data_IF_605941237507
#
_entry.id   IF_605941237507
#
_cell.length_a   1.000
_cell.length_b   1.000
_cell.length_c   1.000
_cell.angle_alpha   90.00
_cell.angle_beta   90.00
_cell.angle_gamma   90.00
#
_symmetry.space_group_name_H-M   'P 1'
#
loop_
_entity.id
_entity.type
_entity.pdbx_description
1 polymer ?
#
# COMPACT_ATOMS: atom_id res chain seq x y z
N UNK A 1 -7.18 25.90 20.03
CA UNK A 1 -6.42 27.37 18.68
C UNK A 1 -5.24 27.56 19.56
N UNK A 2 -4.89 28.32 21.09
CA UNK A 2 -3.55 28.42 21.67
C UNK A 2 -2.79 27.40 21.09
N UNK A 3 -2.86 26.36 21.67
CA UNK A 3 -1.97 24.99 21.86
C UNK A 3 -1.34 24.46 20.08
N UNK A 4 -2.40 24.78 19.03
CA UNK A 4 -1.94 24.52 18.31
C UNK A 4 -1.12 25.18 17.50
N UNK A 5 -1.52 26.57 17.62
CA UNK A 5 -0.32 27.61 16.88
C UNK A 5 0.72 27.51 17.89
N UNK A 6 1.10 27.21 19.48
CA UNK A 6 2.11 27.07 20.06
C UNK A 6 2.80 25.46 19.42
N UNK A 7 2.32 24.75 19.15
CA UNK A 7 2.77 23.41 18.60
C UNK A 7 3.40 23.49 17.23
N UNK A 8 2.20 24.69 16.53
CA UNK A 8 3.44 24.84 15.14
C UNK A 8 4.69 25.79 14.87
N UNK A 9 4.68 26.59 16.19
CA UNK A 9 5.77 27.30 16.29
C UNK A 9 7.13 26.87 16.54
N UNK A 10 6.66 25.71 17.44
CA UNK A 10 7.79 24.55 18.44
C UNK A 10 8.07 24.18 16.78
N UNK A 11 7.32 23.78 16.28
CA UNK A 11 7.81 22.48 14.71
C UNK A 11 8.85 23.22 13.89
N UNK A 12 8.17 24.31 13.57
CA UNK A 12 9.19 25.53 13.12
C UNK A 12 10.57 25.93 13.16
N UNK A 13 10.92 25.44 14.88
CA UNK A 13 12.22 25.29 15.03
C UNK A 13 13.15 24.13 14.59
N UNK A 14 12.55 23.36 14.31
CA UNK A 14 12.96 22.20 13.63
C UNK A 14 13.74 22.35 13.09
N UNK A 15 13.44 23.23 12.22
CA UNK A 15 13.83 23.63 10.77
C UNK A 15 13.91 22.81 9.74
N UNK A 16 12.72 21.97 9.91
CA UNK A 16 12.60 20.28 8.34
C UNK A 16 12.25 21.17 6.61
N UNK A 17 12.90 21.01 6.49
CA UNK A 17 12.91 20.88 4.68
C UNK A 17 11.69 20.92 4.57
N UNK A 18 10.58 21.80 3.40
CA UNK A 18 9.08 22.14 3.42
C UNK A 18 8.53 22.92 3.61
N UNK A 19 7.62 22.87 3.96
CA UNK A 19 6.21 23.97 4.45
C UNK A 19 5.40 22.78 5.15
N UNK A 20 4.34 23.91 5.93
CA UNK A 20 3.44 23.48 6.71
C UNK A 20 1.73 23.38 6.18
N UNK A 21 1.40 21.92 5.67
CA UNK A 21 -0.38 22.64 4.79
C UNK A 21 -1.02 23.46 5.94
N UNK A 22 -1.15 23.27 7.13
CA UNK A 22 -1.82 24.22 7.68
C UNK A 22 -1.49 25.93 6.96
N UNK A 23 -0.54 26.01 6.26
CA UNK A 23 0.49 27.36 5.93
C UNK A 23 -0.17 27.51 4.16
N UNK A 24 -0.61 26.47 3.59
CA UNK A 24 -1.13 26.75 2.02
C UNK A 24 -2.87 27.43 2.24
N UNK A 25 -2.54 28.53 1.15
CA UNK A 25 -3.59 29.32 1.78
C UNK A 25 -5.04 28.30 0.86
N UNK A 26 -5.03 27.77 -0.29
CA UNK A 26 -6.11 27.20 -0.90
C UNK A 26 -5.93 26.01 -0.11
N UNK A 27 -7.43 25.46 -0.14
CA UNK A 27 -7.96 24.24 0.24
C UNK A 27 -8.09 23.35 -0.78
N UNK A 28 -7.86 21.63 0.05
CA UNK A 28 -7.32 20.85 -1.26
C UNK A 28 -8.70 20.70 -1.90
N UNK A 29 -9.89 20.93 -1.48
CA UNK A 29 -11.05 20.92 -2.67
C UNK A 29 -11.85 22.14 -2.09
N UNK A 30 -12.40 22.51 -3.57
CA UNK A 30 -12.79 23.72 -3.64
C UNK A 30 -14.44 23.66 -3.71
N UNK A 31 -14.55 22.11 -3.50
CA UNK A 31 -16.10 21.54 -4.29
C UNK A 31 -16.69 20.76 -3.04
N UNK A 32 -18.08 21.21 -2.85
CA UNK A 32 -18.70 20.55 -1.65
C UNK A 32 -18.97 19.44 -1.75
N UNK A 33 -18.85 18.59 -0.72
CA UNK A 33 -18.88 17.36 -0.60
C UNK A 33 -20.20 16.50 -0.67
N UNK A 34 -20.89 16.93 -2.36
CA UNK A 34 -22.37 16.62 -2.29
C UNK A 34 -22.67 17.58 -3.47
N UNK A 35 -21.60 18.17 -3.67
CA UNK A 35 -22.63 18.74 -5.11
C UNK A 35 -22.64 17.56 -6.74
N UNK A 36 -23.67 17.52 -6.58
CA UNK A 36 -23.82 16.63 -7.61
C UNK A 36 -24.12 17.32 -9.09
N UNK A 37 -22.84 17.76 -9.38
CA UNK A 37 -23.03 18.59 -10.91
C UNK A 37 -23.19 16.85 -11.91
N UNK A 38 -24.25 16.81 -12.23
CA UNK A 38 -24.22 15.65 -13.01
C UNK A 38 -23.75 15.51 -14.36
N UNK A 39 -22.15 15.26 -14.88
CA UNK A 39 -21.97 15.37 -16.04
C UNK A 39 -22.75 14.23 -16.65
N UNK A 40 -24.17 14.67 -17.13
CA UNK A 40 -24.69 13.84 -18.14
C UNK A 40 -23.82 12.90 -19.61
N UNK A 41 -22.85 13.46 -19.45
CA UNK A 41 -22.37 13.46 -21.36
C UNK A 41 -20.14 13.65 -20.80
N UNK A 42 -20.12 12.39 -19.74
CA UNK A 42 -18.41 12.32 -20.58
C UNK A 42 -18.56 10.76 -20.62
N UNK A 43 -17.73 10.76 -21.80
CA UNK A 43 -17.28 9.65 -22.62
C UNK A 43 -16.27 8.92 -21.80
N UNK A 44 -15.62 9.11 -21.29
CA UNK A 44 -14.70 8.72 -19.74
C UNK A 44 -15.23 6.97 -18.76
N UNK A 45 -14.45 6.37 -20.05
CA UNK A 45 -14.89 4.99 -18.72
C UNK A 45 -14.48 4.98 -17.03
N UNK A 46 -14.84 4.08 -16.46
CA UNK A 46 -14.83 3.87 -15.26
C UNK A 46 -13.36 3.50 -14.25
N UNK A 47 -13.05 4.37 -13.28
CA UNK A 47 -11.92 4.36 -12.56
C UNK A 47 -12.39 3.19 -11.91
N UNK A 48 -11.83 1.84 -12.11
CA UNK A 48 -11.89 0.91 -10.93
C UNK A 48 -10.80 1.08 -9.74
N UNK A 49 -11.39 1.06 -8.67
CA UNK A 49 -10.32 1.21 -7.32
C UNK A 49 -10.67 -0.08 -7.00
N UNK A 50 -9.18 -1.29 -6.94
CA UNK A 50 -9.11 -2.64 -6.14
C UNK A 50 -8.62 -2.56 -5.13
N UNK A 51 -9.32 -2.89 -4.01
CA UNK A 51 -8.84 -2.34 -2.31
C UNK A 51 -8.63 -4.16 -1.83
N UNK A 52 -7.34 -4.26 -1.49
CA UNK A 52 -6.52 -5.48 -1.12
C UNK A 52 -5.85 -6.14 0.43
N UNK A 53 -7.04 -6.53 1.29
CA UNK A 53 -6.53 -6.46 2.67
C UNK A 53 -5.30 -7.54 3.03
N UNK A 54 -5.12 -7.23 4.11
CA UNK A 54 -3.90 -8.14 4.83
C UNK A 54 -4.01 -9.13 5.27
N UNK A 55 -3.00 -10.14 5.98
CA UNK A 55 -3.22 -11.12 6.17
C UNK A 55 -4.42 -11.16 7.62
N UNK A 56 -4.99 -11.99 7.94
CA UNK A 56 -5.92 -12.09 9.01
C UNK A 56 -7.11 -11.12 8.88
N UNK A 57 -7.32 -10.27 7.65
CA UNK A 57 -8.29 -9.05 7.05
C UNK A 57 -9.77 -9.79 6.40
N UNK A 58 -9.68 -8.66 5.95
CA UNK A 58 -11.01 -8.72 5.21
C UNK A 58 -11.96 -7.43 4.50
N UNK A 59 -12.98 -7.74 3.38
CA UNK A 59 -13.23 -6.52 2.80
C UNK A 59 -13.56 -5.29 3.44
N UNK A 60 -14.38 -5.18 4.67
CA UNK A 60 -14.51 -4.03 5.41
C UNK A 60 -13.34 -3.36 6.07
N UNK A 61 -11.59 -4.31 5.89
CA UNK A 61 -10.31 -3.15 6.33
C UNK A 61 -10.20 -1.53 5.72
N UNK A 62 -10.83 -1.98 4.54
CA UNK A 62 -10.26 -0.51 3.82
C UNK A 62 -11.34 0.46 3.62
N UNK A 63 -12.69 0.51 3.92
CA UNK A 63 -14.03 1.17 3.87
C UNK A 63 -14.10 1.99 4.20
N UNK A 64 -13.05 2.94 5.07
CA UNK A 64 -12.56 4.45 5.52
C UNK A 64 -11.69 4.92 4.12
N UNK A 65 -10.83 4.65 3.52
CA UNK A 65 -10.35 4.73 2.41
C UNK A 65 -10.75 4.77 1.20
N UNK A 66 -12.17 3.57 0.75
CA UNK A 66 -13.63 3.87 -0.20
C UNK A 66 -14.01 5.37 0.57
N UNK A 67 -14.50 5.79 1.76
CA UNK A 67 -15.19 6.81 2.19
C UNK A 67 -14.47 7.99 1.35
N UNK A 68 -13.61 8.17 2.26
CA UNK A 68 -12.46 8.92 1.86
C UNK A 68 -12.56 9.55 0.90
N UNK A 69 -12.20 8.75 -0.37
CA UNK A 69 -12.12 9.05 -1.69
C UNK A 69 -13.25 9.18 -2.18
N UNK A 70 -14.45 8.21 -2.08
CA UNK A 70 -15.94 8.77 -2.14
C UNK A 70 -16.23 10.16 -2.10
N UNK A 71 -16.04 10.63 -1.03
CA UNK A 71 -16.23 11.90 -0.61
C UNK A 71 -15.01 13.10 -1.10
N UNK A 72 -14.04 12.51 -1.20
CA UNK A 72 -12.94 13.25 -1.88
C UNK A 72 -13.09 13.96 -3.18
N UNK A 73 -13.61 13.00 -4.24
CA UNK A 73 -14.09 13.04 -5.64
C UNK A 73 -15.45 12.96 -6.21
N UNK A 74 -16.35 13.71 -5.46
CA UNK A 74 -17.21 14.14 -6.11
C UNK A 74 -17.72 14.20 -7.21
N UNK A 75 -18.88 13.22 -8.04
CA UNK A 75 -19.07 12.92 -9.22
C UNK A 75 -17.67 12.71 -10.50
N UNK A 76 -16.23 12.25 -9.83
CA UNK A 76 -15.62 11.55 -9.97
C UNK A 76 -16.73 9.85 -10.47
N UNK A 77 -16.31 9.03 -12.12
CA UNK A 77 -16.77 8.05 -12.26
C UNK A 77 -15.96 6.87 -11.67
N UNK A 78 -16.16 6.85 -10.11
CA UNK A 78 -15.24 6.06 -9.49
C UNK A 78 -16.10 4.68 -9.01
N UNK A 79 -15.78 3.19 -9.65
CA UNK A 79 -15.97 2.13 -8.71
C UNK A 79 -15.37 1.28 -7.79
N UNK A 80 -15.55 0.52 -6.90
CA UNK A 80 -14.70 0.03 -5.99
C UNK A 80 -15.52 -1.46 -5.90
N UNK A 81 -14.02 -2.05 -6.18
CA UNK A 81 -13.64 -3.69 -5.86
C UNK A 81 -13.23 -3.95 -4.40
N UNK A 82 -13.64 -4.23 -3.71
CA UNK A 82 -13.12 -4.60 -2.15
C UNK A 82 -13.15 -5.89 -2.19
N UNK A 83 -11.66 -6.65 -2.32
CA UNK A 83 -11.45 -8.14 -2.48
C UNK A 83 -11.90 -8.57 -1.25
N UNK A 84 -12.38 -9.88 -1.66
CA UNK A 84 -13.50 -10.42 -0.45
C UNK A 84 -12.69 -12.41 -0.83
N UNK A 85 -12.08 -12.56 -2.33
CA UNK A 85 -11.93 -14.04 -2.16
C UNK A 85 -10.57 -14.80 -1.51
N UNK A 86 -9.71 -13.50 -0.64
CA UNK A 86 -8.47 -14.12 0.34
C UNK A 86 -9.06 -14.40 1.37
N UNK A 87 -9.77 -13.40 1.81
CA UNK A 87 -10.22 -13.33 3.23
C UNK A 87 -10.49 -14.89 4.07
N UNK A 88 -10.77 -15.87 3.45
CA UNK A 88 -11.04 -17.31 4.19
C UNK A 88 -9.81 -17.50 4.42
N UNK A 89 -8.64 -17.58 3.59
CA UNK A 89 -7.36 -18.38 3.25
C UNK A 89 -6.16 -17.47 3.22
N UNK A 90 -5.87 -16.44 4.14
CA UNK A 90 -4.79 -15.58 4.04
C UNK A 90 -3.44 -15.94 4.03
N UNK A 91 -3.23 -17.39 4.39
CA UNK A 91 -2.37 -18.20 4.71
C UNK A 91 -1.74 -19.16 3.75
N UNK A 92 -2.27 -19.52 2.51
CA UNK A 92 -2.13 -19.76 1.52
C UNK A 92 -0.60 -18.95 0.38
N UNK A 93 -0.14 -19.81 0.06
CA UNK A 93 0.95 -19.16 -0.90
C UNK A 93 0.35 -18.19 -1.96
N UNK A 94 1.23 -17.00 -1.78
CA UNK A 94 0.97 -16.00 -2.94
C UNK A 94 0.21 -16.04 -4.10
N UNK A 95 1.01 -17.04 -4.52
CA UNK A 95 0.63 -17.78 -6.35
C UNK A 95 -0.84 -18.07 -6.64
N UNK A 96 -0.94 -18.59 -4.94
CA UNK A 96 -2.69 -18.79 -4.64
C UNK A 96 -3.77 -18.15 -4.55
N UNK A 97 -2.98 -17.31 -3.94
CA UNK A 97 -3.54 -15.90 -3.57
C UNK A 97 -4.39 -14.30 -4.80
N UNK A 98 -2.73 -14.83 -5.60
CA UNK A 98 -2.86 -14.26 -6.96
C UNK A 98 -4.12 -14.37 -7.94
N UNK A 99 -4.33 -15.57 -7.93
CA UNK A 99 -5.22 -16.44 -8.91
C UNK A 99 -6.22 -16.00 -8.53
N UNK A 100 -6.59 -15.90 -7.53
CA UNK A 100 -8.29 -15.49 -6.49
C UNK A 100 -8.41 -14.10 -6.75
N UNK A 101 -7.26 -13.48 -6.69
CA UNK A 101 -7.81 -12.13 -6.70
C UNK A 101 -7.47 -11.45 -8.00
N UNK A 102 -7.18 -12.00 -9.12
CA UNK A 102 -7.52 -12.06 -10.35
C UNK A 102 -8.38 -12.25 -11.32
N UNK A 103 -9.05 -13.66 -11.04
CA UNK A 103 -10.39 -13.69 -11.44
C UNK A 103 -11.16 -13.26 -10.42
N UNK A 104 -11.69 -12.49 -9.51
CA UNK A 104 -12.00 -12.04 -8.94
C UNK A 104 -11.95 -10.75 -9.32
N UNK A 105 -11.06 -9.70 -9.71
CA UNK A 105 -10.79 -8.59 -10.87
C UNK A 105 -11.71 -8.82 -12.08
N UNK A 106 -11.50 -9.86 -12.95
CA UNK A 106 -11.86 -9.89 -14.29
C UNK A 106 -13.72 -10.68 -14.06
N UNK A 107 -13.76 -11.64 -13.16
CA UNK A 107 -15.13 -11.76 -12.79
C UNK A 107 -15.94 -10.27 -12.75
N UNK A 108 -15.30 -9.50 -11.57
CA UNK A 108 -16.23 -8.05 -11.54
C UNK A 108 -16.13 -7.28 -12.64
N UNK A 109 -15.36 -7.12 -13.49
CA UNK A 109 -15.50 -5.93 -14.30
C UNK A 109 -16.49 -6.83 -15.64
N UNK A 110 -16.61 -7.80 -15.66
CA UNK A 110 -17.48 -8.40 -16.81
C UNK A 110 -18.81 -9.26 -16.05
N UNK A 111 -19.03 -8.96 -14.78
CA UNK A 111 -20.38 -9.22 -14.45
C UNK A 111 -20.93 -8.05 -14.48
N UNK A 112 -20.48 -6.98 -13.89
CA UNK A 112 -20.69 -5.44 -13.87
C UNK A 112 -20.65 -4.85 -15.45
N UNK A 113 -19.93 -5.19 -16.72
CA UNK A 113 -19.94 -4.96 -17.77
C UNK A 113 -18.98 -3.39 -17.88
N UNK A 114 -17.89 -3.12 -17.06
CA UNK A 114 -17.65 -2.38 -16.85
C UNK A 114 -16.30 -1.61 -17.88
N UNK A 115 -16.64 -0.65 -18.87
CA UNK A 115 -15.81 0.00 -19.75
C UNK A 115 -14.90 0.55 -18.77
N UNK A 116 -13.81 -0.13 -18.02
CA UNK A 116 -12.82 0.41 -17.02
C UNK A 116 -12.02 1.58 -17.93
N UNK A 117 -11.64 2.32 -17.73
CA UNK A 117 -10.35 3.79 -18.72
C UNK A 117 -9.28 3.29 -17.56
N UNK A 118 -9.48 3.03 -16.36
CA UNK A 118 -8.18 3.31 -15.06
C UNK A 118 -8.84 2.72 -14.54
N UNK A 119 -7.57 1.92 -13.36
CA UNK A 119 -7.31 1.27 -12.42
C UNK A 119 -6.48 1.37 -11.72
N UNK A 120 -6.68 1.39 -10.30
CA UNK A 120 -5.75 1.86 -8.69
C UNK A 120 -5.89 0.73 -8.44
N UNK A 121 -5.24 0.64 -7.45
CA UNK A 121 -5.18 -0.24 -6.15
C UNK A 121 -4.88 0.09 -4.92
N UNK A 122 -5.04 -0.01 -4.40
CA UNK A 122 -5.12 -0.32 -2.40
C UNK A 122 -4.70 -1.07 -1.56
N UNK A 123 -3.52 -1.43 -1.50
CA UNK A 123 -3.18 -2.42 -0.81
C UNK A 123 -2.39 -2.34 0.50
N UNK A 124 -2.98 -3.26 1.58
CA UNK A 124 -2.69 -2.92 3.17
C UNK A 124 -1.81 -4.49 3.13
N UNK A 125 -0.52 -4.08 3.71
CA UNK A 125 0.10 -5.21 4.13
C UNK A 125 0.55 -6.18 2.94
N UNK A 126 0.01 -7.47 3.27
CA UNK A 126 0.48 -8.81 2.02
C UNK A 126 -0.19 -8.24 1.03
N UNK A 127 -1.56 -7.90 1.10
CA UNK A 127 -1.97 -7.42 -0.07
C UNK A 127 -1.67 -6.52 -1.17
N UNK A 128 -0.65 -5.47 -0.65
CA UNK A 128 0.58 -5.20 -1.80
C UNK A 128 0.81 -5.97 -2.88
N UNK A 129 1.73 -7.23 -1.79
CA UNK A 129 2.49 -8.33 -2.82
C UNK A 129 1.62 -9.24 -3.72
N UNK A 130 0.14 -9.63 -3.07
CA UNK A 130 -1.15 -9.96 -4.49
C UNK A 130 -0.40 -9.29 -5.40
N UNK A 131 -1.25 -7.40 -5.02
CA UNK A 131 -1.34 -7.08 -6.37
C UNK A 131 -0.29 -6.88 -7.31
N UNK A 132 1.07 -6.69 -6.55
CA UNK A 132 2.31 -6.55 -7.62
C UNK A 132 2.50 -8.33 -8.07
N UNK A 133 2.00 -9.41 -7.92
CA UNK A 133 1.64 -10.89 -8.44
C UNK A 133 0.74 -10.37 -9.25
N UNK A 134 0.04 -10.07 -9.24
CA UNK A 134 -1.46 -10.13 -10.17
C UNK A 134 -0.79 -9.39 -11.43
N UNK A 135 0.17 -8.52 -11.05
CA UNK A 135 0.52 -7.37 -12.95
C UNK A 135 1.56 -8.01 -12.97
N UNK A 136 2.03 -9.27 -12.90
CA UNK A 136 3.19 -10.18 -13.90
C UNK A 136 2.05 -11.16 -14.44
N UNK A 137 0.82 -11.28 -14.19
CA UNK A 137 -0.29 -12.76 -14.69
C UNK A 137 -0.84 -12.50 -16.26
N UNK A 138 0.09 -12.95 -17.08
CA UNK A 138 -0.70 -12.91 -18.88
C UNK A 138 -2.00 -12.64 -19.13
N UNK A 139 -2.89 -13.16 -18.13
CA UNK A 139 -4.47 -12.61 -17.99
C UNK A 139 -4.80 -11.21 -17.82
N UNK A 140 -3.82 -10.43 -16.80
CA UNK A 140 -3.82 -9.25 -16.52
C UNK A 140 -3.13 -8.71 -17.88
N UNK A 141 -2.72 -8.77 -18.55
CA UNK A 141 -1.85 -7.87 -19.24
C UNK A 141 -2.21 -6.88 -20.15
N UNK A 142 -3.66 -7.32 -20.49
CA UNK A 142 -4.46 -6.14 -21.52
C UNK A 142 -4.92 -4.82 -20.45
N UNK A 143 -4.49 -4.96 -18.84
CA UNK A 143 -4.89 -3.96 -17.89
C UNK A 143 -3.81 -3.00 -17.80
N UNK A 144 -2.56 -3.31 -18.45
CA UNK A 144 -1.56 -2.60 -17.44
C UNK A 144 -1.52 -1.64 -18.08
N UNK A 145 -1.52 -0.88 -19.18
CA UNK A 145 -1.84 0.32 -20.22
C UNK A 145 -2.62 1.16 -19.11
N UNK A 146 -3.63 0.62 -18.36
CA UNK A 146 -4.50 1.49 -17.97
C UNK A 146 -4.70 1.82 -16.11
N UNK A 147 -3.20 1.03 -15.73
CA UNK A 147 -2.77 1.61 -14.81
C UNK A 147 -2.27 2.25 -14.20
N UNK A 148 -3.53 3.45 -13.22
CA UNK A 148 -3.01 4.84 -12.38
C UNK A 148 -2.42 5.05 -11.61
N UNK A 149 -3.03 4.26 -10.37
CA UNK A 149 -2.12 4.58 -8.56
C UNK A 149 -1.95 3.23 -8.13
N UNK A 150 -0.82 2.64 -7.40
CA UNK A 150 -1.14 2.28 -6.30
C UNK A 150 -0.25 2.82 -5.13
N UNK A 151 -1.84 2.57 -4.37
CA UNK A 151 -1.26 3.03 -3.32
C UNK A 151 -1.04 2.03 -1.74
N UNK A 152 -0.34 1.87 -1.41
CA UNK A 152 0.90 0.93 -0.51
C UNK A 152 0.61 1.46 0.85
N UNK A 153 -0.17 0.67 1.59
CA UNK A 153 -0.27 1.11 2.99
C UNK A 153 0.49 0.19 3.86
N UNK A 154 1.64 0.14 4.64
CA UNK A 154 1.96 -0.06 4.82
C UNK A 154 2.58 -2.06 4.33
N UNK A 155 2.91 -1.73 3.08
CA UNK A 155 3.39 -2.99 2.38
C UNK A 155 4.72 -3.33 2.48
N UNK A 156 4.64 -5.44 2.52
CA UNK A 156 6.07 -5.60 3.30
C UNK A 156 7.02 -5.97 1.70
N UNK A 157 7.36 -5.07 0.70
CA UNK A 157 7.71 -5.12 -0.85
C UNK A 157 9.01 -5.83 -0.90
N UNK A 158 10.02 -5.86 0.09
CA UNK A 158 11.10 -6.76 0.27
C UNK A 158 11.22 -7.64 1.48
N UNK A 159 9.81 -7.90 1.91
CA UNK A 159 9.62 -8.89 3.04
C UNK A 159 9.91 -8.61 4.67
N UNK A 160 10.13 -9.37 5.56
CA UNK A 160 10.64 -9.37 6.96
C UNK A 160 11.97 -9.49 7.35
N UNK A 161 12.65 -9.50 6.55
CA UNK A 161 13.95 -10.29 6.66
C UNK A 161 14.82 -9.27 7.79
N UNK A 162 14.75 -8.06 7.76
CA UNK A 162 15.57 -7.11 8.59
C UNK A 162 14.55 -6.41 9.79
N UNK A 163 13.18 -7.07 10.11
CA UNK A 163 12.64 -6.45 10.91
C UNK A 163 13.21 -6.43 12.11
N UNK A 164 13.14 -5.22 12.97
CA UNK A 164 14.24 -4.93 14.51
C UNK A 164 13.36 -5.50 15.46
N UNK A 165 11.79 -6.12 15.54
CA UNK A 165 11.35 -6.30 16.33
C UNK A 165 11.17 -7.96 16.69
N UNK A 166 11.98 -8.27 17.52
CA UNK A 166 12.03 -9.65 18.28
C UNK A 166 11.14 -10.61 18.27
N UNK A 167 9.81 -9.91 19.15
CA UNK A 167 8.69 -10.38 19.25
C UNK A 167 7.52 -11.02 18.80
N UNK A 168 8.09 -9.62 17.36
CA UNK A 168 7.08 -10.37 16.09
C UNK A 168 7.69 -11.30 15.19
N UNK A 169 9.23 -11.10 15.29
CA UNK A 169 9.50 -12.57 14.64
C UNK A 169 9.69 -13.65 15.07
N UNK A 170 9.45 -13.32 16.06
CA UNK A 170 9.06 -14.68 17.12
C UNK A 170 7.48 -15.18 17.24
N UNK A 171 6.64 -14.63 17.25
CA UNK A 171 5.14 -14.61 17.09
C UNK A 171 5.18 -15.16 15.75
N UNK A 172 5.71 -14.18 14.54
CA UNK A 172 5.49 -14.71 12.73
C UNK A 172 5.91 -16.11 12.79
N UNK A 173 7.27 -16.75 13.05
CA UNK A 173 7.45 -17.80 13.17
C UNK A 173 6.40 -19.46 13.87
N UNK A 174 5.99 -18.69 15.27
CA UNK A 174 4.93 -19.27 15.52
C UNK A 174 3.82 -19.76 14.88
N UNK A 175 3.24 -18.71 14.26
CA UNK A 175 2.28 -18.91 13.05
C UNK A 175 2.47 -19.68 12.25
N UNK A 176 3.55 -19.69 11.39
CA UNK A 176 4.01 -19.81 10.71
C UNK A 176 3.99 -21.40 10.65
N UNK A 177 4.90 -22.03 11.81
CA UNK A 177 4.78 -23.49 11.79
C UNK A 177 3.14 -24.05 12.47
N UNK A 178 1.99 -23.14 12.96
CA UNK A 178 0.96 -23.63 13.64
C UNK A 178 0.14 -23.53 12.32
N UNK A 179 0.02 -22.31 11.50
CA UNK A 179 -0.95 -22.45 10.10
C UNK A 179 -0.20 -23.37 9.18
N UNK A 180 0.91 -23.82 9.42
CA UNK A 180 1.65 -24.06 7.66
C UNK A 180 1.54 -23.15 6.63
N UNK A 181 1.47 -22.20 7.16
CA UNK A 181 1.73 -20.83 6.13
C UNK A 181 2.70 -20.73 4.88
N UNK A 182 2.21 -20.74 4.08
CA UNK A 182 2.75 -20.26 2.78
C UNK A 182 2.87 -18.72 2.66
N UNK A 183 2.41 -17.80 2.68
CA UNK A 183 2.45 -16.31 2.64
C UNK A 183 3.60 -16.12 4.41
N UNK A 184 3.31 -16.60 4.87
CA UNK A 184 4.15 -16.06 6.05
C UNK A 184 5.95 -16.69 5.70
N UNK A 185 5.68 -17.85 5.13
CA UNK A 185 7.19 -18.31 4.87
C UNK A 185 7.69 -17.66 3.57
N UNK A 186 7.02 -17.34 2.45
CA UNK A 186 7.26 -16.49 1.53
C UNK A 186 7.89 -15.01 2.38
N UNK A 187 6.64 -14.60 2.87
CA UNK A 187 7.08 -13.24 3.41
C UNK A 187 8.77 -12.69 4.02
N UNK A 188 9.21 -14.10 4.66
CA UNK A 188 10.08 -14.36 5.34
C UNK A 188 10.93 -14.37 4.86
N UNK A 189 11.08 -14.89 3.31
CA UNK A 189 12.08 -15.45 2.36
C UNK A 189 12.91 -17.03 2.84
N UNK A 190 11.72 -17.59 3.16
CA UNK A 190 12.67 -18.80 3.91
C UNK A 190 11.97 -20.23 3.46
N UNK A 191 11.21 -19.35 2.23
CA UNK A 191 11.00 -20.74 1.12
C UNK A 191 11.37 -21.57 -0.02
N UNK A 192 12.69 -21.07 -0.03
CA UNK A 192 13.78 -21.46 -0.82
C UNK A 192 14.89 -21.09 0.02
N UNK A 193 16.13 -22.41 0.00
CA UNK A 193 17.40 -21.92 0.61
C UNK A 193 18.61 -20.99 -0.29
N UNK A 194 18.10 -20.50 -1.39
CA UNK A 194 18.81 -19.83 -2.20
C UNK A 194 18.02 -18.58 -2.13
N UNK A 195 18.44 -17.49 -1.70
CA UNK A 195 17.54 -16.40 -1.34
C UNK A 195 17.38 -15.76 -3.17
N UNK A 196 17.95 -16.21 -3.58
CA UNK A 196 17.84 -15.27 -5.27
C UNK A 196 16.46 -16.22 -5.72
N UNK A 197 16.12 -17.60 -5.32
CA UNK A 197 14.56 -18.04 -5.93
C UNK A 197 14.23 -18.76 -4.85
N UNK A 198 13.51 -17.58 -3.99
CA UNK A 198 12.38 -16.92 -3.14
C UNK A 198 11.83 -16.41 -3.99
N UNK A 199 10.52 -16.16 -3.32
CA UNK A 199 8.96 -15.81 -4.06
C UNK A 199 9.20 -14.35 -4.22
N UNK A 200 9.89 -13.78 -3.40
CA UNK A 200 10.07 -12.40 -3.47
C UNK A 200 11.25 -11.98 -4.10
N UNK A 201 12.01 -12.49 -3.90
CA UNK A 201 13.08 -12.20 -4.97
C UNK A 201 13.22 -11.76 -6.42
N UNK A 202 12.41 -13.30 -6.68
CA UNK A 202 11.81 -13.58 -7.88
C UNK A 202 10.39 -12.54 -8.37
N UNK A 203 9.63 -12.36 -7.82
CA UNK A 203 8.67 -11.26 -7.47
C UNK A 203 8.92 -9.70 -8.03
N UNK A 204 10.33 -9.33 -7.20
CA UNK A 204 11.44 -8.11 -7.15
C UNK A 204 11.48 -7.97 -8.42
N UNK A 205 12.36 -8.75 -9.91
CA UNK A 205 12.49 -8.79 -11.00
C UNK A 205 11.75 -8.36 -12.06
N UNK A 206 10.08 -8.73 -11.45
CA UNK A 206 8.92 -8.71 -12.15
C UNK A 206 8.48 -7.61 -12.74
N UNK A 207 8.51 -6.98 -14.25
CA UNK A 207 7.78 -5.94 -14.77
C UNK A 207 6.82 -5.30 -13.67
N UNK A 208 6.04 -3.94 -13.25
CA UNK A 208 4.70 -3.77 -12.67
C UNK A 208 4.40 -2.37 -12.08
N UNK A 209 5.42 -2.02 -10.98
CA UNK A 209 5.63 -0.75 -10.62
C UNK A 209 5.51 0.07 -11.86
N UNK A 210 6.35 -0.08 -12.72
CA UNK A 210 6.59 1.30 -13.52
C UNK A 210 5.05 1.47 -14.33
N UNK A 211 4.61 0.73 -14.30
CA UNK A 211 3.09 0.51 -15.33
C UNK A 211 1.93 2.01 -14.75
N UNK A 212 2.09 1.86 -13.37
CA UNK A 212 1.61 3.36 -12.68
C UNK A 212 1.86 4.55 -13.08
N UNK A 213 0.84 5.23 -12.92
CA UNK A 213 1.02 6.95 -13.00
C UNK A 213 1.63 7.02 -11.69
N UNK A 214 1.10 6.76 -10.69
CA UNK A 214 1.64 6.40 -9.29
C UNK A 214 2.00 5.90 -8.07
N UNK A 215 3.22 5.60 -7.90
CA UNK A 215 2.95 4.34 -7.16
C UNK A 215 3.33 5.55 -5.68
N UNK A 216 2.03 5.35 -4.84
CA UNK A 216 2.34 5.90 -3.29
C UNK A 216 2.84 4.57 -2.51
N UNK A 217 4.04 5.22 -1.64
CA UNK A 217 4.60 4.26 -0.22
C UNK A 217 3.86 5.01 0.99
N UNK A 218 3.37 4.16 1.79
CA UNK A 218 2.70 4.86 2.96
C UNK A 218 3.58 3.75 3.92
N UNK A 219 4.31 4.38 5.14
CA UNK A 219 5.06 3.94 6.32
C UNK A 219 5.37 4.18 7.36
N UNK A 220 5.30 3.41 8.51
CA UNK A 220 5.55 3.84 9.91
C UNK A 220 6.58 3.19 10.54
N UNK A 221 7.19 4.26 11.19
CA UNK A 221 8.07 3.85 11.85
C UNK A 221 7.64 2.66 13.13
N UNK A 222 6.72 3.71 13.44
CA UNK A 222 5.96 2.51 14.49
C UNK A 222 5.05 1.64 14.64
N UNK A 223 5.32 1.10 13.31
CA UNK A 223 5.10 0.00 12.61
C UNK A 223 5.58 -1.59 12.55
N UNK A 224 5.68 -2.19 13.59
CA UNK A 224 6.55 -3.31 13.96
C UNK A 224 5.89 -4.69 13.38
N UNK A 225 4.97 -4.53 12.70
CA UNK A 225 4.93 -6.02 11.74
C UNK A 225 5.65 -6.09 10.24
N UNK A 226 5.25 -4.55 9.55
CA UNK A 226 6.12 -4.45 8.40
C UNK A 226 7.35 -3.78 8.60
N UNK A 227 8.73 -3.92 8.55
CA UNK A 227 9.79 -3.40 8.84
C UNK A 227 9.48 -2.14 7.70
N UNK A 228 9.92 -0.57 7.90
CA UNK A 228 9.61 0.51 7.92
C UNK A 228 10.56 0.62 6.18
N UNK A 229 11.31 0.52 6.22
CA UNK A 229 12.28 0.70 4.88
C UNK A 229 12.05 -0.40 3.87
N UNK A 230 11.27 -1.69 4.05
CA UNK A 230 10.27 -2.49 3.14
C UNK A 230 9.02 -1.93 2.88
N UNK A 231 8.56 -1.20 3.91
CA UNK A 231 6.72 -0.61 3.57
C UNK A 231 7.36 0.47 1.99
N UNK A 232 8.31 1.44 2.38
CA UNK A 232 8.97 2.51 1.68
C UNK A 232 9.95 2.10 0.72
N UNK A 233 10.44 0.69 0.66
CA UNK A 233 11.31 0.36 -0.85
C UNK A 233 12.75 1.03 -0.36
N UNK A 234 13.10 0.84 0.67
CA UNK A 234 14.77 1.28 1.10
C UNK A 234 15.86 0.50 1.61
N UNK A 235 16.52 0.76 1.34
CA UNK A 235 17.97 0.09 2.14
C UNK A 235 17.63 0.51 3.80
N UNK A 236 18.27 -0.04 4.26
CA UNK A 236 18.38 -0.06 5.87
C UNK A 236 20.06 -0.51 6.87
N UNK A 237 20.28 0.48 7.58
CA UNK A 237 21.75 -0.16 8.33
C UNK A 237 22.09 -1.58 8.62
N UNK A 238 20.86 -2.05 9.02
CA UNK A 238 21.09 -3.40 9.07
C UNK A 238 21.84 -4.45 7.97
N UNK A 239 20.86 -4.33 6.54
CA UNK A 239 21.06 -4.68 5.42
C UNK A 239 22.58 -4.04 4.98
N UNK A 240 23.08 -2.91 4.92
CA UNK A 240 24.60 -2.61 4.73
C UNK A 240 25.32 -2.93 5.07
N UNK A 241 25.17 -3.53 6.76
CA UNK A 241 26.26 -4.47 7.36
C UNK A 241 25.94 -6.26 7.03
N UNK A 242 25.27 -6.69 6.34
CA UNK A 242 25.14 -7.98 6.35
C UNK A 242 25.85 -8.32 4.69
N UNK A 243 26.72 -9.41 4.70
CA UNK A 243 27.42 -9.74 3.68
C UNK A 243 26.62 -11.00 2.62
N UNK A 244 26.02 -11.62 3.91
CA UNK A 244 25.69 -12.47 2.76
C UNK A 244 23.54 -12.81 2.26
N UNK A 245 22.88 -11.85 3.35
CA UNK A 245 21.04 -11.33 2.65
C UNK A 245 21.19 -9.70 2.33
N UNK A 246 22.28 -8.90 2.61
CA UNK A 246 22.52 -7.74 2.27
C UNK A 246 22.33 -7.06 0.80
N UNK A 247 23.64 -8.03 0.01
CA UNK A 247 23.33 -8.09 -1.36
C UNK A 247 22.34 -7.99 -2.40
N UNK A 248 21.32 -9.60 -1.72
CA UNK A 248 19.99 -9.92 -2.35
C UNK A 248 19.05 -8.59 -2.08
N UNK A 249 19.43 -8.45 -0.81
CA UNK A 249 18.10 -7.15 -0.35
C UNK A 249 18.64 -5.74 -1.19
N UNK A 250 19.34 -5.54 -1.55
CA UNK A 250 19.85 -4.08 -2.09
C UNK A 250 19.38 -4.61 -3.56
N UNK A 251 19.74 -5.48 -4.29
CA UNK A 251 19.20 -6.61 -5.65
C UNK A 251 17.51 -5.55 -5.61
N UNK A 252 16.89 -6.76 -4.87
CA UNK A 252 15.59 -6.67 -4.90
C UNK A 252 15.26 -4.98 -4.59
N UNK A 253 15.50 -4.18 -3.90
CA UNK A 253 15.46 -2.40 -4.20
C UNK A 253 15.77 -1.87 -5.78
N UNK A 254 16.99 -2.59 -6.32
CA UNK A 254 17.54 -2.16 -7.21
C UNK A 254 16.33 -2.26 -8.38
N UNK A 255 16.01 -3.85 -8.65
CA UNK A 255 15.10 -4.11 -9.11
C UNK A 255 13.31 -3.80 -9.56
N UNK A 256 12.87 -3.39 -8.25
CA UNK A 256 12.08 -2.81 -8.22
C UNK A 256 11.70 -1.44 -8.30
N UNK A 257 13.23 -0.58 -8.03
CA UNK A 257 13.13 0.76 -8.19
C UNK A 257 13.80 1.64 -9.46
N UNK A 258 14.73 0.94 -10.42
CA UNK A 258 14.87 1.70 -11.21
C UNK A 258 14.19 1.52 -12.33
N UNK A 259 12.99 0.91 -12.74
CA UNK A 259 12.21 0.82 -13.63
C UNK A 259 11.19 1.71 -13.47
N UNK A 260 11.16 2.08 -12.33
CA UNK A 260 10.01 3.25 -11.76
C UNK A 260 10.83 4.60 -11.95
N UNK A 261 11.87 4.66 -11.43
CA UNK A 261 12.86 5.79 -11.65
C UNK A 261 13.23 6.20 -13.05
N UNK A 262 12.77 5.17 -13.95
CA UNK A 262 13.34 5.60 -15.50
C UNK A 262 12.35 5.76 -15.95
N UNK A 263 11.07 5.07 -15.76
CA UNK A 263 9.58 5.37 -16.23
C UNK A 263 9.42 7.11 -16.16
N UNK A 264 9.11 8.10 -17.35
CA UNK A 264 8.91 9.64 -17.07
C UNK A 264 7.39 9.73 -17.01
N UNK A 265 6.63 8.55 -17.07
CA UNK A 265 5.02 8.39 -17.19
C UNK A 265 4.56 8.48 -15.35
N UNK A 266 5.54 7.62 -14.43
CA UNK A 266 5.82 7.20 -13.13
C UNK A 266 6.45 8.25 -12.27
N UNK A 267 5.53 8.69 -11.52
CA UNK A 267 5.26 9.18 -10.65
C UNK A 267 5.61 8.10 -9.31
N UNK A 268 6.89 8.35 -8.45
CA UNK A 268 7.09 7.51 -6.73
C UNK A 268 7.23 8.41 -5.55
N UNK A 269 6.60 8.35 -4.88
CA UNK A 269 6.19 9.47 -4.12
C UNK A 269 5.81 8.26 -2.51
N UNK A 270 6.97 8.57 -1.23
CA UNK A 270 7.19 8.26 -0.02
C UNK A 270 6.13 9.03 0.49
N UNK A 271 5.61 8.36 1.74
CA UNK A 271 5.01 8.90 2.66
C UNK A 271 5.50 8.64 3.70
N UNK A 272 5.57 9.37 5.27
CA UNK A 272 6.16 8.73 6.33
C UNK A 272 5.10 9.36 6.87
N UNK A 273 4.59 8.37 8.13
CA UNK A 273 3.33 8.40 8.80
C UNK A 273 3.28 8.21 10.49
N UNK A 274 3.25 9.07 11.12
CA UNK A 274 3.60 9.25 12.77
C UNK A 274 2.20 9.28 13.49
N UNK A 275 1.51 8.04 13.92
CA UNK A 275 0.54 8.17 14.51
C UNK A 275 0.43 8.62 16.39
N UNK A 276 -0.71 9.77 16.73
CA UNK A 276 -0.58 9.50 17.97
C UNK A 276 -1.50 8.96 18.78
N UNK A 277 -0.62 7.58 18.77
CA UNK A 277 -1.53 6.40 19.65
C UNK A 277 -1.39 6.51 21.04
N UNK A 278 -2.53 6.13 21.99
CA UNK A 278 -2.10 6.05 23.02
C UNK A 278 -0.84 4.72 23.71
N UNK A 279 -0.56 5.00 24.76
CA UNK A 279 0.59 4.21 25.62
C UNK A 279 -0.46 2.68 25.61
N UNK A 280 -0.68 1.75 25.12
CA UNK A 280 -1.22 0.57 25.16
C UNK A 280 -0.41 -0.82 24.62
N UNK A 281 -0.84 -2.04 25.03
CA UNK A 281 0.29 -2.88 24.99
C UNK A 281 0.10 -3.27 23.18
N UNK A 282 -1.09 -2.81 22.52
CA UNK A 282 -0.86 -2.85 21.09
C UNK A 282 -0.29 -1.67 20.72
N UNK A 283 0.38 -0.47 20.97
CA UNK A 283 1.38 0.28 20.13
C UNK A 283 2.50 -0.07 20.89
N UNK A 284 2.58 -0.68 21.86
CA UNK A 284 4.01 -1.63 22.48
C UNK A 284 4.58 -2.54 21.88
N UNK A 285 3.58 -3.35 20.70
CA UNK A 285 4.45 -4.40 19.90
C UNK A 285 4.13 -3.80 18.55
N UNK A 286 3.57 -2.69 18.36
CA UNK A 286 3.19 -2.03 17.26
C UNK A 286 2.20 -2.11 16.15
N UNK A 287 1.21 -3.19 16.58
CA UNK A 287 0.08 -3.15 15.88
C UNK A 287 -0.94 -2.25 15.82
N UNK A 288 -0.84 -1.59 16.67
CA UNK A 288 -1.83 -0.43 16.56
C UNK A 288 -1.11 0.75 14.93
N UNK A 289 -0.21 0.91 15.42
CA UNK A 289 0.19 1.49 13.45
C UNK A 289 -0.03 0.78 13.16
N UNK A 290 -0.08 -0.26 12.66
CA UNK A 290 0.11 -1.09 11.60
C UNK A 290 -1.41 -1.43 10.86
N UNK A 291 -2.29 -1.21 12.06
CA UNK A 291 -4.06 -1.24 12.09
C UNK A 291 -4.16 0.21 11.89
N UNK A 292 -3.73 1.36 12.39
CA UNK A 292 -4.01 2.67 12.75
C UNK A 292 -3.39 3.51 10.56
N UNK A 293 -2.97 2.74 10.49
CA UNK A 293 -3.01 3.24 9.04
C UNK A 293 -4.46 3.48 7.53
N UNK A 294 -4.91 2.59 8.37
CA UNK A 294 -6.81 1.71 7.64
C UNK A 294 -8.08 2.14 8.99
N UNK A 295 -7.67 2.55 10.22
CA UNK A 295 -8.68 2.41 10.83
C UNK A 295 -8.58 4.13 11.66
N UNK A 296 -7.43 4.92 11.75
CA UNK A 296 -7.50 6.17 11.99
C UNK A 296 -7.91 7.31 11.27
N UNK A 297 -9.55 7.69 11.45
CA UNK A 297 -10.62 8.56 10.60
C UNK A 297 -9.47 9.72 10.56
N UNK A 298 -8.79 10.13 11.47
CA UNK A 298 -8.11 11.72 11.69
C UNK A 298 -6.66 11.08 10.56
N UNK A 299 -5.93 10.15 10.50
CA UNK A 299 -5.22 9.66 9.67
C UNK A 299 -5.47 9.65 8.27
N UNK A 300 -6.49 9.45 7.50
CA UNK A 300 -7.04 9.07 6.52
C UNK A 300 -7.83 10.33 5.72
N UNK A 301 -8.64 10.78 6.60
CA UNK A 301 -9.14 11.86 6.48
C UNK A 301 -8.11 13.26 6.20
N UNK A 302 -7.16 13.78 7.10
CA UNK A 302 -6.49 14.52 6.64
C UNK A 302 -5.40 13.89 5.58
N UNK A 303 -4.83 12.75 5.06
CA UNK A 303 -3.65 12.26 4.17
C UNK A 303 -4.57 12.13 2.80
N UNK A 304 -6.14 11.69 2.90
CA UNK A 304 -6.72 11.91 1.31
C UNK A 304 -6.72 13.33 1.14
N UNK A 305 -7.79 14.43 2.15
CA UNK A 305 -8.55 15.60 1.71
C UNK A 305 -7.01 16.30 1.52
N UNK A 306 -5.99 16.14 1.91
CA UNK A 306 -4.73 17.17 1.85
C UNK A 306 -3.48 16.77 1.00
N UNK A 307 -3.47 15.36 0.67
CA UNK A 307 -2.35 14.95 -0.26
C UNK A 307 -2.48 13.76 -1.10
N UNK A 308 -4.00 13.01 -0.26
CA UNK A 308 -4.01 11.81 -1.09
C UNK A 308 -4.86 12.19 -2.70
N UNK A 309 -5.69 12.75 -2.81
CA UNK A 309 -6.95 12.30 -3.92
C UNK A 309 -6.38 13.06 -5.06
N UNK A 310 -5.24 13.79 -5.43
CA UNK A 310 -4.88 14.12 -6.39
C UNK A 310 -4.04 13.00 -7.19
N UNK A 311 -3.73 11.83 -6.79
CA UNK A 311 -3.63 10.76 -7.09
C UNK A 311 -4.41 9.66 -7.48
N UNK A 312 -5.93 10.02 -7.42
CA UNK A 312 -6.64 9.08 -8.23
C UNK A 312 -7.54 10.35 -8.76
N UNK A 313 -7.21 11.73 -8.99
CA UNK A 313 -7.86 12.30 -10.25
C UNK A 313 -7.32 11.80 -11.67
#
# INVERSE_FOLDING_TARGET
MKAFIKAKEELKQLRLPGFLYSEVPELASTVPYFSLEDDECCEEGIHLIVCVHGLDGNSADLRLVKTYLELGLPGARIDFLMSERNQNDTFADFESMTDRLLDEIVQYIQLYNLTVSKISFVGHSLGNLIVRSVLTRPRFKCYLSKLHTFLSLSGPHLGTLYNSSALVNTGLWFMQKWKKSGSLLQLTCRDHSDPRQTFLYKLSKKSGLQYFKNVVLVGSLQDRYVPYHSARIEMCKTALKDKQTGPVYAEMIENLLLPVLQSKDCNLVRYDVIHALPNTANSLIGRAAHIAVLDSEIFLEKFFLVAGLRFFQ
#
